data_IF_518569197345
#
_entry.id   IF_518569197345
#
_cell.length_a   1.000
_cell.length_b   1.000
_cell.length_c   1.000
_cell.angle_alpha   90.00
_cell.angle_beta   90.00
_cell.angle_gamma   90.00
#
_symmetry.space_group_name_H-M   'P 1'
#
loop_
_entity.id
_entity.type
_entity.pdbx_description
1 polymer ?
#
# COMPACT_ATOMS: atom_id res chain seq x y z
N UNK A 1 -12.66 21.78 8.87
CA UNK A 1 -11.96 21.13 10.32
C UNK A 1 -11.39 20.27 8.62
N UNK A 2 -9.99 20.22 8.30
CA UNK A 2 -9.77 19.33 6.90
C UNK A 2 -9.14 17.85 8.22
N UNK A 3 -9.92 16.94 8.70
CA UNK A 3 -9.25 16.02 9.17
C UNK A 3 -8.92 15.08 7.55
N UNK A 4 -7.96 15.43 7.73
CA UNK A 4 -7.28 14.18 6.70
C UNK A 4 -6.58 13.37 7.88
N UNK A 5 -7.13 11.75 7.15
CA UNK A 5 -6.34 10.90 8.32
C UNK A 5 -5.37 10.05 7.44
N UNK A 6 -4.21 10.41 7.79
CA UNK A 6 -2.99 9.59 7.11
C UNK A 6 -3.30 7.79 7.72
N UNK A 7 -2.60 6.84 6.51
CA UNK A 7 -2.86 5.81 6.86
C UNK A 7 -1.32 5.40 6.43
N UNK A 8 -1.17 4.55 7.90
CA UNK A 8 0.31 3.57 7.75
C UNK A 8 -0.17 2.25 7.01
N UNK A 9 0.29 1.61 5.55
CA UNK A 9 -0.07 0.66 5.30
C UNK A 9 1.04 0.00 5.26
N UNK A 10 0.82 -1.47 6.06
CA UNK A 10 2.00 -2.58 6.02
C UNK A 10 1.39 -3.43 4.71
N UNK A 11 2.25 -3.36 3.51
CA UNK A 11 1.67 -3.98 2.19
C UNK A 11 2.62 -5.40 2.41
N UNK A 12 2.01 -6.33 2.61
CA UNK A 12 2.89 -8.01 2.22
C UNK A 12 2.40 -8.56 1.21
N UNK A 13 3.25 -9.34 0.96
CA UNK A 13 3.98 -9.98 -0.79
C UNK A 13 3.52 -11.24 -0.86
N UNK A 14 2.09 -11.98 -1.19
CA UNK A 14 1.60 -13.16 -1.18
C UNK A 14 2.68 -13.39 -1.75
N UNK A 15 3.10 -14.92 -1.09
CA UNK A 15 4.12 -16.06 -1.88
C UNK A 15 5.49 -16.00 -1.40
N UNK A 16 5.85 -14.91 -0.18
CA UNK A 16 7.17 -14.71 0.15
C UNK A 16 8.27 -14.79 -0.80
N UNK A 17 8.18 -14.18 -1.62
CA UNK A 17 8.99 -13.85 -2.48
C UNK A 17 9.69 -12.60 -2.83
N UNK A 18 9.01 -11.72 -2.04
CA UNK A 18 9.60 -10.38 -2.44
C UNK A 18 9.18 -9.24 -0.93
N UNK A 19 10.53 -8.80 -0.27
CA UNK A 19 10.73 -7.80 0.47
C UNK A 19 8.55 -6.64 0.56
N UNK A 20 7.72 -7.16 1.94
CA UNK A 20 6.80 -6.38 1.57
C UNK A 20 7.27 -4.87 2.20
N UNK A 21 6.54 -3.81 1.86
CA UNK A 21 6.80 -2.53 1.98
C UNK A 21 5.99 -1.65 3.30
N UNK A 22 6.39 -0.75 4.24
CA UNK A 22 5.55 -0.18 5.26
C UNK A 22 5.46 1.17 4.48
N UNK A 23 4.49 1.89 3.92
CA UNK A 23 4.53 3.08 3.83
C UNK A 23 3.32 4.03 3.96
N UNK A 24 3.37 5.21 3.97
CA UNK A 24 2.35 6.06 4.43
C UNK A 24 1.63 6.65 3.15
N UNK A 25 -0.03 6.36 3.26
CA UNK A 25 -0.68 6.97 2.18
C UNK A 25 -1.17 7.91 2.78
N UNK A 26 -1.90 8.70 1.86
CA UNK A 26 -2.80 10.03 2.24
C UNK A 26 -4.40 9.25 1.72
N UNK A 27 -4.41 8.17 1.33
CA UNK A 27 -5.66 7.98 1.24
C UNK A 27 -5.36 6.24 1.49
N UNK A 28 -6.85 5.88 2.32
CA UNK A 28 -7.34 4.21 2.36
C UNK A 28 -6.90 3.38 1.12
N UNK A 29 -6.08 2.23 0.99
CA UNK A 29 -5.59 1.80 -0.06
C UNK A 29 -7.51 0.87 -0.36
N UNK A 30 -7.30 0.43 -1.64
CA UNK A 30 -8.18 0.08 -2.34
C UNK A 30 -8.13 -1.51 -2.53
N UNK A 31 -8.64 -2.61 -2.29
CA UNK A 31 -8.30 -4.27 -3.34
C UNK A 31 -8.83 -3.78 -5.05
N UNK A 32 -7.21 -3.93 -5.17
CA UNK A 32 -7.56 -3.70 -7.18
C UNK A 32 -6.46 -2.97 -7.39
N UNK A 33 -6.17 -2.00 -6.49
CA UNK A 33 -5.35 -0.80 -6.62
C UNK A 33 -4.11 -1.73 -6.82
N UNK A 34 -3.45 -0.96 -7.72
CA UNK A 34 -2.14 -1.12 -8.29
C UNK A 34 -0.62 -0.26 -7.58
N UNK A 35 -0.08 -0.55 -7.01
CA UNK A 35 1.38 -0.23 -5.82
C UNK A 35 2.33 -0.45 -6.87
N UNK A 36 3.13 0.79 -6.30
CA UNK A 36 4.66 0.28 -6.49
C UNK A 36 5.40 0.55 -5.50
N UNK A 37 6.51 -0.25 -5.76
CA UNK A 37 7.37 -0.15 -4.72
C UNK A 37 8.74 -1.17 -4.82
N UNK A 38 10.19 -0.44 -4.45
CA UNK A 38 11.16 -1.43 -5.04
C UNK A 38 11.04 -1.68 -6.54
N UNK A 39 10.75 -0.64 -7.30
CA UNK A 39 10.64 -0.95 -8.82
C UNK A 39 9.84 -1.77 -9.26
N UNK A 40 8.93 -2.43 -8.68
CA UNK A 40 7.62 -3.64 -9.03
C UNK A 40 6.49 -3.10 -8.73
N UNK A 41 5.66 -3.18 -9.24
CA UNK A 41 4.48 -3.44 -9.63
C UNK A 41 3.45 -4.73 -8.68
N UNK A 42 2.77 -4.42 -8.11
CA UNK A 42 1.57 -5.14 -7.19
C UNK A 42 0.14 -4.67 -6.85
N UNK A 43 -0.68 -5.75 -6.73
CA UNK A 43 -2.21 -5.17 -6.76
C UNK A 43 -2.55 -5.72 -5.38
N UNK A 44 -2.85 -4.56 -5.47
CA UNK A 44 -3.79 -5.01 -3.92
C UNK A 44 -5.09 -6.10 -3.65
N UNK A 45 -4.55 -7.16 -3.22
CA UNK A 45 -5.72 -8.15 -3.27
C UNK A 45 -6.94 -8.30 -1.71
N UNK A 46 -6.29 -8.08 -0.35
CA UNK A 46 -7.24 -7.52 0.40
C UNK A 46 -6.71 -7.00 1.33
N UNK A 47 -7.49 -5.40 2.20
CA UNK A 47 -6.96 -4.94 3.39
C UNK A 47 -7.69 -4.61 4.40
N UNK A 48 -7.25 -4.72 5.44
CA UNK A 48 -7.52 -4.91 6.65
C UNK A 48 -6.94 -4.16 7.96
N UNK A 49 -7.88 -3.57 8.19
CA UNK A 49 -7.71 -2.41 9.45
C UNK A 49 -7.27 -3.05 10.26
N UNK A 50 -6.12 -2.95 10.92
CA UNK A 50 -5.08 -3.57 12.57
C UNK A 50 -5.43 -2.66 13.38
N UNK A 51 -5.81 -1.45 13.69
CA UNK A 51 -6.07 -0.85 14.79
C UNK A 51 -7.01 0.39 13.88
N UNK A 52 -7.76 0.44 14.88
CA UNK A 52 -8.98 1.86 14.69
C UNK A 52 -8.08 2.99 14.29
N UNK A 53 -8.56 4.19 13.92
CA UNK A 53 -7.93 5.57 13.65
C UNK A 53 -7.81 5.90 14.98
N UNK A 54 -6.77 6.25 15.20
CA UNK A 54 -6.07 7.48 17.00
C UNK A 54 -5.92 8.74 16.07
N UNK A 55 -6.84 9.18 16.49
CA UNK A 55 -6.86 10.71 15.60
C UNK A 55 -7.06 10.90 14.02
N UNK A 56 -5.63 11.31 13.79
CA UNK A 56 -5.72 11.43 12.33
C UNK A 56 -4.66 10.38 11.57
N UNK A 57 -4.33 9.34 12.56
CA UNK A 57 -3.68 8.34 11.64
C UNK A 57 -4.23 6.89 12.24
N UNK A 58 -4.74 6.14 10.96
CA UNK A 58 -4.92 4.74 11.21
C UNK A 58 -3.64 3.69 10.46
N UNK A 59 -4.01 2.43 11.15
CA UNK A 59 -3.09 2.01 10.93
C UNK A 59 -3.52 0.65 9.83
N UNK A 60 -2.93 0.09 8.69
CA UNK A 60 -4.19 -0.53 7.68
C UNK A 60 -2.38 -1.84 7.89
N UNK A 61 -2.99 -3.10 7.20
CA UNK A 61 -2.35 -4.00 6.44
C UNK A 61 -2.58 -4.42 5.24
N UNK A 62 -2.12 -4.38 4.48
CA UNK A 62 -2.31 -4.59 2.72
C UNK A 62 -1.74 -5.85 2.35
N UNK A 63 -2.88 -7.12 2.02
CA UNK A 63 -2.03 -8.18 1.06
C UNK A 63 -1.98 -7.55 -0.14
N UNK A 64 -0.74 -7.79 -0.68
CA UNK A 64 -0.30 -7.76 -1.87
C UNK A 64 -0.07 -9.00 -3.15
N UNK A 65 -0.33 -8.88 -4.05
CA UNK A 65 0.50 -10.02 -5.57
C UNK A 65 1.12 -9.43 -6.51
N UNK A 66 2.29 -9.87 -6.48
CA UNK A 66 3.22 -9.76 -7.40
C UNK A 66 2.60 -9.40 -8.82
N UNK A 67 2.67 -8.77 -9.54
CA UNK A 67 2.28 -8.54 -11.04
C UNK A 67 3.36 -8.91 -11.85
N UNK A 68 4.54 -7.41 -11.79
CA UNK A 68 5.42 -7.46 -12.64
C UNK A 68 6.64 -6.46 -12.43
N UNK A 69 7.82 -6.20 -12.87
CA UNK A 69 8.72 -5.14 -12.65
C UNK A 69 7.62 -3.86 -13.58
N UNK A 70 7.39 -2.62 -12.79
CA UNK A 70 7.23 -1.32 -13.04
C UNK A 70 7.82 -0.64 -14.14
N UNK A 71 7.31 -0.55 -14.82
CA UNK A 71 7.63 0.49 -15.97
C UNK A 71 8.71 2.12 -15.26
N UNK A 72 9.43 2.79 -16.18
CA UNK A 72 9.82 4.23 -15.42
C UNK A 72 8.85 4.82 -15.57
N UNK A 73 7.96 4.75 -16.00
CA UNK A 73 6.07 6.32 -16.17
C UNK A 73 5.69 5.92 -14.77
N UNK A 74 5.44 4.49 -14.59
CA UNK A 74 4.80 3.99 -13.47
C UNK A 74 6.16 4.55 -11.68
N UNK A 75 7.03 4.40 -12.06
CA UNK A 75 7.76 4.32 -10.72
C UNK A 75 7.97 6.26 -10.50
N UNK A 76 7.66 7.08 -12.10
CA UNK A 76 8.01 8.59 -11.68
C UNK A 76 6.82 9.13 -11.33
N UNK A 77 5.81 8.33 -11.11
CA UNK A 77 4.40 8.79 -10.74
C UNK A 77 4.15 8.45 -9.27
N UNK A 78 4.65 7.05 -8.88
CA UNK A 78 4.58 6.49 -7.49
C UNK A 78 5.31 7.27 -6.47
N UNK A 79 6.82 8.48 -6.98
CA UNK A 79 7.49 9.37 -6.27
C UNK A 79 7.02 10.56 -5.85
#
# INVERSE_FOLDING_TARGET
>A
MSDTIYYKVSYVVEGGGHAGAIINVDDEPVVGEQVVFDGKLFEVTEVTELMPPMGDFGFLHAACRYLREATADEIASAA
#
